data_IF_504468238625
#
_entry.id   IF_504468238625
#
_cell.length_a   1.000
_cell.length_b   1.000
_cell.length_c   1.000
_cell.angle_alpha   90.00
_cell.angle_beta   90.00
_cell.angle_gamma   90.00
#
_symmetry.space_group_name_H-M   'P 1'
#
loop_
_entity.id
_entity.type
_entity.pdbx_description
1 polymer ?
#
# COMPACT_ATOMS: atom_id res chain seq x y z
N UNK A 1 -18.30 3.52 68.86
CA UNK A 1 -18.56 2.34 68.03
C UNK A 1 -18.33 2.59 66.53
N UNK A 2 -17.10 2.00 65.97
CA UNK A 2 -16.64 1.24 66.14
C UNK A 2 -15.05 1.12 66.03
N UNK A 3 -14.00 0.85 65.77
CA UNK A 3 -12.59 0.61 65.36
C UNK A 3 -12.01 1.78 64.29
N UNK A 4 -10.65 2.51 64.74
CA UNK A 4 -9.69 2.50 64.39
C UNK A 4 -9.25 1.08 63.81
N UNK A 5 -8.79 1.20 62.84
CA UNK A 5 -7.32 -0.07 62.20
C UNK A 5 -6.34 0.98 61.51
N UNK A 6 -5.09 0.50 62.29
CA UNK A 6 -4.18 0.87 61.52
C UNK A 6 -3.56 -0.54 60.79
N UNK A 7 -3.23 -0.07 59.93
CA UNK A 7 -2.39 -1.21 58.93
C UNK A 7 -1.11 -0.43 58.30
N UNK A 8 0.00 -1.02 58.83
CA UNK A 8 1.60 -0.53 58.66
C UNK A 8 1.80 -1.44 57.14
N UNK A 9 2.15 -0.49 56.40
CA UNK A 9 2.93 -1.17 54.94
C UNK A 9 4.24 -1.37 55.39
N UNK A 10 4.31 -2.01 54.86
CA UNK A 10 6.19 -2.90 55.27
C UNK A 10 6.73 -2.27 54.05
N UNK A 11 7.74 -1.84 54.19
CA UNK A 11 8.92 -1.25 53.37
C UNK A 11 9.37 -2.73 52.37
N UNK A 12 9.03 -3.07 51.31
CA UNK A 12 9.98 -3.48 50.45
C UNK A 12 11.18 -3.44 49.64
N UNK A 13 12.35 -3.69 50.51
CA UNK A 13 13.34 -4.04 49.50
C UNK A 13 13.40 -4.17 47.70
N UNK A 14 13.30 -3.15 46.52
CA UNK A 14 13.85 -3.58 45.65
C UNK A 14 15.30 -3.83 45.47
N UNK A 15 15.67 -5.28 45.60
CA UNK A 15 16.77 -5.85 44.72
C UNK A 15 16.62 -5.21 43.39
N UNK A 16 17.51 -4.26 43.26
CA UNK A 16 18.56 -3.73 41.86
C UNK A 16 19.14 -4.89 41.12
N UNK A 17 18.53 -5.94 41.02
CA UNK A 17 18.98 -6.99 39.57
C UNK A 17 20.05 -6.30 37.99
N UNK A 18 21.26 -6.10 38.35
CA UNK A 18 21.95 -5.62 37.23
C UNK A 18 21.39 -6.51 35.80
N UNK A 19 21.01 -5.74 35.03
CA UNK A 19 20.29 -5.76 33.78
C UNK A 19 22.00 -5.87 33.33
N UNK A 20 22.64 -6.96 32.98
CA UNK A 20 23.76 -7.29 32.39
C UNK A 20 23.45 -6.74 30.61
N UNK A 21 24.58 -6.21 30.09
CA UNK A 21 24.31 -5.65 28.68
C UNK A 21 23.88 -7.25 27.88
N UNK A 22 22.68 -7.06 27.77
CA UNK A 22 21.98 -7.76 26.45
C UNK A 22 22.95 -7.78 25.49
N UNK A 23 23.52 -9.30 24.99
CA UNK A 23 24.62 -9.54 23.86
C UNK A 23 23.68 -9.74 22.69
N UNK A 24 24.08 -8.64 21.78
CA UNK A 24 23.50 -8.43 20.68
C UNK A 24 23.51 -10.08 19.79
N UNK A 25 22.45 -10.78 19.69
CA UNK A 25 22.13 -11.42 18.63
C UNK A 25 23.05 -11.22 17.16
N UNK A 26 24.02 -12.30 17.07
CA UNK A 26 24.79 -11.94 15.78
C UNK A 26 23.61 -12.62 14.87
N UNK A 27 23.13 -11.31 14.05
CA UNK A 27 21.91 -11.65 13.21
C UNK A 27 22.33 -12.47 11.84
N UNK A 28 21.06 -12.98 11.02
CA UNK A 28 21.23 -13.76 9.84
C UNK A 28 22.86 -13.36 9.06
N UNK A 29 23.68 -14.12 8.86
CA UNK A 29 24.42 -13.88 7.39
C UNK A 29 23.96 -13.51 6.26
N UNK A 30 24.80 -12.17 5.65
CA UNK A 30 24.11 -11.18 4.68
C UNK A 30 24.41 -12.39 3.29
N UNK A 31 23.30 -12.24 2.65
CA UNK A 31 23.07 -12.68 1.55
C UNK A 31 23.11 -12.09 -0.06
N UNK A 32 23.79 -12.20 -0.81
CA UNK A 32 23.78 -12.41 -2.49
C UNK A 32 22.48 -11.48 -3.05
N UNK A 33 21.88 -10.16 -3.04
CA UNK A 33 20.90 -10.07 -3.54
C UNK A 33 21.33 -9.04 -5.06
N UNK A 34 20.74 -9.12 -6.30
CA UNK A 34 20.86 -8.16 -7.24
C UNK A 34 19.48 -7.22 -7.53
N UNK A 35 19.95 -6.32 -7.27
CA UNK A 35 18.98 -5.05 -7.74
C UNK A 35 17.72 -5.15 -8.86
N UNK A 36 16.58 -4.46 -9.22
CA UNK A 36 16.07 -4.62 -10.70
C UNK A 36 16.80 -3.38 -11.74
N UNK A 37 17.59 -2.80 -10.73
CA UNK A 37 18.80 -1.60 -11.72
C UNK A 37 20.06 -2.36 -11.66
N UNK A 38 20.19 -3.89 -11.48
CA UNK A 38 21.17 -4.77 -11.99
C UNK A 38 22.23 -4.96 -10.61
N UNK A 39 22.34 -3.93 -9.97
CA UNK A 39 23.73 -3.66 -9.03
C UNK A 39 23.26 -5.07 -8.51
N UNK A 40 24.52 -5.32 -7.64
CA UNK A 40 24.97 -6.59 -7.11
C UNK A 40 25.11 -6.02 -5.44
N UNK A 41 24.14 -6.78 -4.35
CA UNK A 41 24.34 -6.55 -3.43
C UNK A 41 24.44 -7.36 -1.90
N UNK A 42 24.82 -7.16 -1.16
CA UNK A 42 24.89 -7.94 -0.01
C UNK A 42 24.01 -7.62 1.36
N UNK A 43 22.57 -8.04 1.39
CA UNK A 43 21.72 -7.66 2.34
C UNK A 43 21.42 -8.96 3.51
N UNK A 44 21.35 -8.65 4.69
CA UNK A 44 20.83 -9.59 5.79
C UNK A 44 19.75 -9.45 5.74
N UNK A 45 19.23 -11.24 5.62
CA UNK A 45 17.96 -11.34 5.20
C UNK A 45 16.46 -11.93 6.76
N UNK A 46 15.36 -11.34 6.48
CA UNK A 46 14.84 -11.56 7.56
C UNK A 46 13.83 -11.85 7.01
N UNK A 47 13.30 -13.36 7.58
CA UNK A 47 12.11 -14.34 6.74
C UNK A 47 11.29 -14.45 7.63
N UNK A 48 9.39 -13.95 7.29
CA UNK A 48 8.39 -14.32 7.41
C UNK A 48 7.47 -15.47 6.75
N UNK A 49 6.48 -15.74 6.87
CA UNK A 49 5.59 -16.77 6.38
C UNK A 49 5.37 -16.77 5.11
N UNK A 50 5.58 -15.13 4.58
CA UNK A 50 4.95 -15.10 2.74
C UNK A 50 6.00 -14.11 2.32
N UNK A 51 6.40 -13.37 3.16
CA UNK A 51 7.66 -12.44 2.89
C UNK A 51 9.09 -12.43 3.93
N UNK A 52 10.19 -11.87 2.71
CA UNK A 52 11.50 -11.59 3.46
C UNK A 52 11.83 -10.15 3.14
N UNK A 53 12.41 -9.52 4.24
CA UNK A 53 12.79 -8.55 4.27
C UNK A 53 14.52 -8.42 4.49
N UNK A 54 15.06 -7.40 3.35
CA UNK A 54 16.53 -7.74 3.06
C UNK A 54 17.06 -6.49 3.63
N UNK A 55 17.89 -6.16 4.32
CA UNK A 55 18.39 -4.57 4.67
C UNK A 55 19.65 -4.68 4.86
N UNK A 56 19.88 -3.30 4.83
CA UNK A 56 21.58 -3.12 5.15
C UNK A 56 22.54 -4.05 6.01
N UNK A 57 23.44 -4.64 6.06
CA UNK A 57 24.01 -5.56 6.93
C UNK A 57 24.64 -4.15 8.14
N UNK A 58 25.05 -2.99 7.40
CA UNK A 58 25.49 -1.97 8.40
C UNK A 58 24.47 -1.39 8.99
N UNK A 59 23.27 -1.67 8.81
CA UNK A 59 22.16 -0.80 9.56
C UNK A 59 21.69 -1.92 11.46
N UNK A 60 21.61 -1.07 12.65
CA UNK A 60 21.10 -1.58 13.35
C UNK A 60 19.88 -1.98 13.36
N UNK A 61 19.38 -2.94 14.22
CA UNK A 61 17.77 -3.50 13.90
C UNK A 61 17.47 -4.27 14.97
N UNK A 62 16.41 -3.76 15.61
CA UNK A 62 16.14 -4.18 16.94
C UNK A 62 15.03 -5.19 16.20
N UNK A 63 15.30 -6.59 17.36
CA UNK A 63 14.42 -7.60 16.32
C UNK A 63 13.05 -7.79 16.39
N UNK A 64 12.67 -7.71 17.76
CA UNK A 64 10.95 -7.29 18.14
C UNK A 64 10.80 -6.52 16.84
N UNK A 65 10.87 -4.94 15.94
CA UNK A 65 10.36 -4.34 15.00
C UNK A 65 10.48 -5.09 14.14
N UNK A 66 11.91 -6.10 13.44
CA UNK A 66 11.73 -6.41 12.36
C UNK A 66 10.57 -7.90 12.33
N UNK A 67 10.38 -8.31 13.24
CA UNK A 67 9.24 -9.34 13.37
C UNK A 67 7.98 -9.18 13.36
N UNK A 68 7.60 -7.87 14.01
CA UNK A 68 6.62 -6.94 13.63
C UNK A 68 6.09 -6.65 12.29
N UNK A 69 7.10 -6.12 12.10
CA UNK A 69 6.83 -5.68 10.33
C UNK A 69 6.98 -7.03 9.48
N UNK A 70 7.60 -7.92 9.84
CA UNK A 70 7.75 -8.84 8.78
C UNK A 70 5.99 -9.65 8.63
N UNK A 71 5.32 -9.47 9.99
CA UNK A 71 3.82 -10.32 10.60
C UNK A 71 2.90 -9.00 9.98
N UNK A 72 3.33 -7.41 10.08
CA UNK A 72 2.46 -6.75 8.93
C UNK A 72 2.58 -7.05 7.53
N UNK A 73 3.59 -7.36 6.60
CA UNK A 73 3.83 -7.62 5.70
C UNK A 73 3.38 -8.73 4.95
N UNK A 74 3.27 -9.87 6.11
CA UNK A 74 2.55 -10.84 5.80
C UNK A 74 1.09 -10.80 5.51
N UNK A 75 0.56 -10.04 6.82
CA UNK A 75 -0.95 -10.32 6.49
C UNK A 75 -1.48 -9.11 5.50
N UNK A 76 -0.48 -8.43 4.87
CA UNK A 76 -0.71 -7.38 3.75
C UNK A 76 -0.95 -8.18 2.42
N UNK A 77 0.14 -8.99 2.58
CA UNK A 77 0.49 -10.11 0.97
C UNK A 77 -0.31 -10.67 1.27
N UNK A 78 -1.13 -11.75 2.41
CA UNK A 78 -2.52 -12.72 2.06
C UNK A 78 -3.40 -12.06 2.14
N UNK A 79 -3.74 -10.51 2.42
CA UNK A 79 -5.30 -9.88 2.04
C UNK A 79 -5.01 -9.75 0.69
N UNK A 80 -3.70 -8.99 -0.08
CA UNK A 80 -3.84 -8.76 -1.72
C UNK A 80 -4.28 -10.25 -2.30
N UNK A 81 -3.59 -11.15 -2.13
CA UNK A 81 -4.13 -12.73 -3.01
C UNK A 81 -5.46 -12.73 -2.64
N UNK A 82 -5.47 -12.74 -1.53
CA UNK A 82 -7.35 -13.52 -1.49
C UNK A 82 -8.40 -12.54 -1.48
N UNK A 83 -8.04 -10.82 -1.90
CA UNK A 83 -8.99 -10.50 -2.62
C UNK A 83 -8.90 -10.54 -3.74
N UNK A 84 -8.11 -10.28 -4.52
CA UNK A 84 -8.37 -10.24 -6.04
C UNK A 84 -8.08 -11.77 -6.64
N UNK A 85 -8.05 -12.73 -5.85
CA UNK A 85 -7.73 -14.23 -6.25
C UNK A 85 -6.77 -14.69 -7.85
N UNK A 86 -6.08 -13.73 -6.97
CA UNK A 86 -4.51 -14.03 -7.95
C UNK A 86 -3.51 -14.90 -7.26
N UNK A 87 -2.74 -15.28 -8.29
CA UNK A 87 -1.35 -16.16 -8.28
C UNK A 87 -0.30 -15.54 -8.92
N UNK A 88 0.45 -14.67 -8.04
CA UNK A 88 1.36 -13.79 -8.57
C UNK A 88 2.68 -14.11 -8.82
N UNK A 89 3.62 -14.62 -9.95
CA UNK A 89 4.86 -14.87 -10.48
C UNK A 89 6.16 -14.08 -9.38
N UNK A 90 6.20 -14.46 -8.51
CA UNK A 90 7.37 -13.80 -7.57
C UNK A 90 8.49 -13.73 -8.49
N UNK A 91 9.45 -12.60 -9.31
CA UNK A 91 10.47 -12.64 -9.55
C UNK A 91 11.90 -12.46 -8.97
N UNK A 92 11.54 -11.59 -7.99
CA UNK A 92 12.29 -11.98 -6.91
C UNK A 92 12.01 -12.32 -5.75
N UNK A 93 12.71 -13.41 -5.29
CA UNK A 93 12.62 -13.95 -4.17
C UNK A 93 13.28 -14.30 -3.00
N UNK A 94 13.17 -14.40 -1.58
CA UNK A 94 14.27 -14.95 -0.55
C UNK A 94 13.38 -16.46 -0.13
N UNK A 95 13.89 -17.54 -0.37
CA UNK A 95 13.32 -18.89 -0.13
C UNK A 95 11.96 -19.06 0.14
N UNK A 96 11.28 -18.59 -1.71
CA UNK A 96 10.43 -18.52 -1.94
C UNK A 96 9.22 -17.35 -1.37
N UNK A 97 9.75 -16.81 -0.87
CA UNK A 97 8.78 -15.68 -0.27
C UNK A 97 9.05 -14.14 -1.06
N UNK A 98 7.88 -13.16 -0.85
CA UNK A 98 8.38 -12.02 -1.43
C UNK A 98 9.14 -11.37 -1.07
N UNK A 99 10.07 -10.45 -2.01
CA UNK A 99 11.32 -9.85 -1.33
C UNK A 99 10.88 -8.41 -1.14
N UNK A 100 11.18 -7.96 -0.10
CA UNK A 100 10.95 -6.46 0.31
C UNK A 100 12.49 -6.15 0.57
N UNK A 101 13.54 -5.34 -0.38
CA UNK A 101 14.99 -4.99 0.30
C UNK A 101 15.11 -3.45 -0.20
N UNK A 102 15.81 -3.28 1.23
CA UNK A 102 16.51 -1.65 0.96
C UNK A 102 17.68 -1.93 0.04
N UNK A 103 17.52 -0.77 -0.77
CA UNK A 103 18.63 -0.62 -2.15
C UNK A 103 18.32 0.93 -1.81
N UNK A 104 19.78 1.69 -2.20
CA UNK A 104 20.24 2.98 -2.15
C UNK A 104 20.50 3.27 -3.19
N UNK A 105 19.38 3.06 -4.27
CA UNK A 105 19.94 3.81 -5.75
C UNK A 105 18.45 4.50 -6.01
N UNK A 106 18.68 5.28 -6.65
CA UNK A 106 17.55 6.16 -7.11
C UNK A 106 16.62 5.72 -8.33
N UNK A 107 15.23 4.82 -7.87
CA UNK A 107 14.48 3.59 -8.51
C UNK A 107 13.18 3.73 -7.57
N UNK A 108 12.46 4.07 -7.94
CA UNK A 108 10.71 3.63 -7.78
C UNK A 108 10.55 2.36 -7.42
N UNK A 109 9.89 2.04 -6.57
CA UNK A 109 9.61 0.63 -6.38
C UNK A 109 8.65 0.18 -7.69
N UNK A 110 9.43 -0.94 -8.22
CA UNK A 110 8.21 -1.66 -9.26
C UNK A 110 7.87 -3.02 -8.66
N UNK A 111 6.45 -3.07 -8.34
CA UNK A 111 5.81 -4.29 -8.06
C UNK A 111 5.22 -4.79 -9.60
N UNK A 112 6.69 -5.12 -10.33
CA UNK A 112 6.62 -6.16 -11.28
C UNK A 112 7.75 -7.26 -11.45
N UNK A 113 8.15 -7.94 -9.82
CA UNK A 113 9.72 -8.59 -9.72
C UNK A 113 10.06 -8.43 -8.42
N UNK A 114 9.38 -7.85 -7.40
CA UNK A 114 10.07 -7.81 -5.68
C UNK A 114 9.63 -6.49 -5.23
N UNK A 115 9.73 -6.10 -4.30
CA UNK A 115 9.76 -5.19 -3.39
C UNK A 115 10.83 -3.83 -3.47
N UNK A 116 11.50 -2.74 -3.57
CA UNK A 116 12.91 -2.33 -3.39
C UNK A 116 12.40 -0.99 -3.16
N UNK A 117 12.57 -0.46 -1.29
CA UNK A 117 12.63 0.49 -0.82
C UNK A 117 14.18 1.38 0.00
N UNK A 118 13.92 2.16 -0.09
CA UNK A 118 15.03 3.36 -0.23
C UNK A 118 15.61 3.18 1.26
N UNK A 119 16.42 3.55 1.65
CA UNK A 119 17.04 3.72 3.06
C UNK A 119 16.59 4.23 4.03
N UNK A 120 15.87 5.78 3.55
CA UNK A 120 14.97 6.58 4.34
C UNK A 120 13.63 5.70 4.47
N UNK A 121 13.03 5.04 3.81
CA UNK A 121 11.79 4.05 4.02
C UNK A 121 12.48 3.29 4.91
N UNK A 122 13.30 2.62 4.90
CA UNK A 122 13.50 1.51 5.87
C UNK A 122 13.80 2.15 7.11
N UNK A 123 14.18 3.11 7.56
CA UNK A 123 14.44 3.82 8.82
C UNK A 123 13.25 4.27 9.09
N UNK A 124 12.32 4.95 8.19
CA UNK A 124 10.89 5.15 8.64
C UNK A 124 10.06 3.60 9.18
N UNK A 125 10.44 2.70 8.67
CA UNK A 125 9.35 1.61 9.09
C UNK A 125 9.84 1.07 10.19
N UNK A 126 11.34 0.48 10.56
CA UNK A 126 11.52 0.42 11.28
C UNK A 126 11.49 1.20 12.45
N UNK A 127 11.73 2.31 12.69
CA UNK A 127 10.74 3.70 13.95
C UNK A 127 9.42 3.48 13.89
N UNK A 128 8.50 3.26 13.13
CA UNK A 128 7.16 3.34 13.04
C UNK A 128 7.03 2.14 13.79
N UNK A 129 7.36 0.69 13.32
CA UNK A 129 6.85 -0.68 14.16
C UNK A 129 7.10 -1.02 15.51
N UNK A 130 8.23 0.11 16.16
CA UNK A 130 8.49 0.22 17.59
C UNK A 130 7.05 0.81 18.45
N UNK A 131 5.90 1.39 17.59
CA UNK A 131 5.07 1.89 17.71
C UNK A 131 3.56 1.20 17.30
N UNK A 132 3.94 -0.01 16.58
CA UNK A 132 3.00 -0.62 15.94
C UNK A 132 2.10 -0.26 14.56
N UNK A 133 2.81 0.89 14.39
CA UNK A 133 2.60 1.71 12.98
C UNK A 133 3.12 1.25 12.12
N UNK A 134 3.08 1.32 10.78
CA UNK A 134 4.08 0.60 9.65
C UNK A 134 3.83 1.63 8.31
N UNK A 135 4.60 1.77 7.84
CA UNK A 135 5.03 2.88 6.71
C UNK A 135 4.47 1.85 5.63
N UNK A 136 3.40 2.43 4.31
CA UNK A 136 2.52 2.06 3.84
C UNK A 136 3.42 2.10 2.21
N UNK A 137 4.44 2.54 2.13
CA UNK A 137 5.15 2.22 0.57
C UNK A 137 5.01 0.54 0.37
N UNK A 138 5.52 -0.42 0.93
CA UNK A 138 5.29 -2.16 0.84
C UNK A 138 4.39 -2.31 0.68
N UNK A 139 3.37 -1.81 0.78
CA UNK A 139 1.83 -2.35 0.79
C UNK A 139 1.94 -1.49 -0.27
N UNK A 140 2.02 -0.50 -1.02
CA UNK A 140 1.79 0.33 -2.40
C UNK A 140 2.18 -0.65 -3.67
N UNK A 141 3.39 -0.73 -3.15
CA UNK A 141 4.09 -1.73 -4.18
C UNK A 141 3.69 -3.64 -4.02
N UNK A 142 2.63 -3.77 -3.40
CA UNK A 142 1.92 -5.10 -3.16
C UNK A 142 1.05 -5.35 -4.27
N UNK A 143 0.38 -3.80 -4.39
CA UNK A 143 -0.98 -3.57 -5.32
C UNK A 143 -0.16 -3.06 -6.34
N UNK A 144 0.77 -2.98 -6.72
CA UNK A 144 1.62 -2.94 -7.97
C UNK A 144 1.72 -4.86 -8.41
N UNK A 145 2.01 -5.27 -7.58
CA UNK A 145 2.14 -6.66 -7.87
C UNK A 145 1.43 -7.68 -8.34
N UNK A 146 -0.21 -7.32 -7.52
CA UNK A 146 -1.19 -8.19 -8.17
C UNK A 146 -1.97 -7.15 -9.18
N UNK A 147 -1.62 -6.05 -10.10
CA UNK A 147 -2.26 -5.85 -10.86
C UNK A 147 -2.50 -6.31 -12.65
N UNK A 148 -1.27 -7.19 -12.10
CA UNK A 148 -1.09 -8.26 -13.09
C UNK A 148 -0.85 -7.78 -14.87
N UNK A 149 -0.50 -8.79 -15.42
CA UNK A 149 0.21 -7.80 -17.19
C UNK A 149 -1.03 -8.03 -17.83
N UNK A 150 -1.76 -8.62 -17.61
CA UNK A 150 -3.35 -7.70 -18.73
C UNK A 150 -3.74 -6.58 -19.10
N UNK A 151 -3.28 -5.72 -17.47
CA UNK A 151 -3.04 -4.32 -17.56
C UNK A 151 -5.06 -3.77 -18.34
N UNK A 152 -5.98 -4.01 -17.73
CA UNK A 152 -7.29 -3.80 -18.85
C UNK A 152 -7.22 -2.23 -19.33
N UNK A 153 -6.87 -1.14 -18.05
CA UNK A 153 -6.79 -0.16 -18.30
C UNK A 153 -5.31 0.87 -18.09
N UNK A 154 -4.33 -0.47 -19.32
CA UNK A 154 -2.87 0.10 -18.59
C UNK A 154 -2.52 1.43 -20.16
N UNK A 155 -3.71 1.51 -20.91
CA UNK A 155 -3.21 2.70 -21.68
C UNK A 155 -2.86 4.07 -21.00
N UNK A 156 -3.99 4.17 -19.45
CA UNK A 156 -3.78 5.43 -18.80
C UNK A 156 -2.84 5.32 -17.33
N UNK A 157 -1.87 5.32 -17.79
CA UNK A 157 -0.89 5.37 -16.49
C UNK A 157 -1.43 5.08 -15.08
N UNK A 158 -2.40 6.59 -15.15
CA UNK A 158 -2.67 6.88 -14.11
C UNK A 158 -4.09 5.97 -13.21
N UNK A 159 -4.28 4.77 -13.65
CA UNK A 159 -5.27 3.51 -13.20
C UNK A 159 -4.21 2.21 -13.07
N UNK A 160 -3.37 2.72 -12.97
CA UNK A 160 -2.32 1.46 -12.40
C UNK A 160 -1.74 1.92 -11.19
N UNK A 161 -1.23 3.34 -11.28
CA UNK A 161 -0.35 3.25 -9.43
C UNK A 161 -1.70 3.81 -9.50
N UNK A 162 -2.80 4.46 -9.56
CA UNK A 162 -4.06 4.71 -8.68
C UNK A 162 -4.83 3.54 -8.00
N UNK A 163 -4.93 1.81 -8.40
CA UNK A 163 -4.43 1.27 -7.84
C UNK A 163 -4.08 0.85 -6.84
N UNK A 164 -2.60 0.97 -6.88
CA UNK A 164 -1.67 1.08 -5.92
C UNK A 164 -1.86 1.44 -4.66
N UNK A 165 -2.24 2.94 -4.49
CA UNK A 165 -2.73 4.24 -4.12
C UNK A 165 -3.72 3.63 -3.20
N UNK A 166 -4.82 3.16 -3.77
CA UNK A 166 -6.20 3.07 -3.20
C UNK A 166 -6.21 1.34 -2.40
N UNK A 167 -5.29 1.01 -3.25
CA UNK A 167 -5.40 -0.47 -2.00
C UNK A 167 -4.43 -0.75 -1.13
N UNK A 168 -3.62 0.32 -0.99
CA UNK A 168 -2.50 0.22 0.51
C UNK A 168 -3.44 0.76 1.03
N UNK A 169 -4.18 1.32 1.24
CA UNK A 169 -5.22 1.40 2.24
C UNK A 169 -6.42 0.29 2.93
N UNK A 170 -6.95 -0.26 1.31
CA UNK A 170 -7.84 -1.33 1.99
C UNK A 170 -6.91 -2.51 2.68
N UNK A 171 -6.14 -2.76 2.04
CA UNK A 171 -5.08 -3.88 2.76
C UNK A 171 -4.91 -3.19 3.80
N UNK A 172 -4.37 -2.42 4.24
CA UNK A 172 -3.97 -1.76 5.72
C UNK A 172 -5.14 -2.03 6.57
N UNK A 173 -6.24 -1.32 6.50
CA UNK A 173 -7.42 -1.97 7.07
C UNK A 173 -8.16 -3.18 7.01
N UNK A 174 -8.19 -3.69 6.18
CA UNK A 174 -8.67 -5.14 6.23
C UNK A 174 -7.64 -6.18 6.62
N UNK A 175 -6.56 -6.15 6.91
CA UNK A 175 -5.57 -6.61 7.69
C UNK A 175 -5.32 -6.18 8.86
N UNK A 176 -6.13 -5.32 9.48
CA UNK A 176 -6.18 -4.43 10.89
C UNK A 176 -4.38 -4.27 10.79
N UNK A 177 -3.78 -3.64 10.14
CA UNK A 177 -2.47 -2.48 10.42
C UNK A 177 -2.55 -1.49 10.06
N UNK A 178 -2.01 -0.95 11.54
CA UNK A 178 -2.21 0.59 11.32
C UNK A 178 -1.09 1.32 10.68
N UNK A 179 -1.34 2.19 9.52
CA UNK A 179 -0.51 3.21 9.22
C UNK A 179 0.53 4.32 10.38
N UNK A 180 1.59 4.42 9.35
CA UNK A 180 2.17 5.49 9.70
C UNK A 180 1.91 6.65 9.14
N UNK A 181 2.08 7.90 9.76
CA UNK A 181 2.07 9.28 9.28
C UNK A 181 2.85 9.42 7.89
N UNK A 182 1.99 10.04 6.82
CA UNK A 182 2.83 10.11 5.47
C UNK A 182 4.07 10.93 5.67
N UNK A 183 3.86 11.71 6.07
CA UNK A 183 4.76 12.76 6.56
C UNK A 183 4.89 13.67 7.88
N UNK A 184 5.64 14.47 8.54
CA UNK A 184 5.41 15.29 9.94
C UNK A 184 4.26 15.82 10.12
N UNK A 185 3.40 16.60 8.91
CA UNK A 185 2.24 17.66 8.60
C UNK A 185 1.13 16.68 7.91
N UNK A 186 1.10 15.55 8.06
CA UNK A 186 0.04 14.34 7.12
C UNK A 186 0.46 13.32 7.75
N UNK A 187 -0.91 13.12 8.94
CA UNK A 187 -1.13 11.49 9.47
C UNK A 187 -2.05 10.92 8.04
N UNK A 188 -1.60 9.67 8.36
CA UNK A 188 -2.52 8.54 7.89
C UNK A 188 -3.59 8.38 7.24
N UNK A 189 -4.60 9.09 8.30
CA UNK A 189 -5.61 9.05 7.93
C UNK A 189 -6.01 10.54 6.96
N UNK A 190 -5.51 11.67 7.22
CA UNK A 190 -5.64 12.59 6.75
C UNK A 190 -5.42 12.97 5.11
N UNK A 191 -4.26 12.04 5.05
CA UNK A 191 -3.20 11.45 3.85
C UNK A 191 -4.37 10.69 2.80
N UNK A 192 -5.16 9.75 3.58
CA UNK A 192 -6.19 8.86 2.69
C UNK A 192 -7.24 9.88 2.33
N UNK A 193 -7.74 10.87 3.31
CA UNK A 193 -9.28 11.46 2.95
C UNK A 193 -8.39 12.67 1.71
N UNK A 194 -7.34 13.02 1.97
CA UNK A 194 -6.69 14.13 0.97
C UNK A 194 -6.35 13.29 0.00
N UNK A 195 -6.16 12.09 -0.52
CA UNK A 195 -6.12 11.76 -1.85
C UNK A 195 -7.56 11.20 -2.38
N UNK A 196 -8.38 10.25 -1.92
CA UNK A 196 -9.50 9.31 -1.75
C UNK A 196 -10.77 10.42 -2.09
N UNK A 197 -10.55 11.20 -1.45
CA UNK A 197 -12.16 12.25 -0.89
C UNK A 197 -11.82 13.60 -1.59
N UNK A 198 -11.08 14.49 -1.04
CA UNK A 198 -10.86 15.82 -1.15
C UNK A 198 -10.82 16.27 -2.45
N UNK A 199 -10.01 15.01 -3.40
CA UNK A 199 -9.12 15.01 -4.66
C UNK A 199 -10.36 14.83 -5.96
N UNK A 200 -10.85 13.94 -5.59
CA UNK A 200 -12.32 13.78 -6.13
C UNK A 200 -13.67 14.96 -6.27
N UNK A 201 -13.66 15.17 -5.14
CA UNK A 201 -14.86 16.42 -5.11
C UNK A 201 -14.30 17.98 -5.46
N UNK A 202 -12.54 18.03 -5.41
CA UNK A 202 -12.17 18.79 -6.40
C UNK A 202 -12.48 18.91 -7.57
N UNK A 203 -11.95 17.61 -8.21
CA UNK A 203 -12.53 17.34 -9.47
C UNK A 203 -13.61 17.32 -10.16
N UNK A 204 -14.63 17.07 -9.55
CA UNK A 204 -16.39 17.36 -9.44
C UNK A 204 -16.96 18.68 -9.61
N UNK A 205 -16.41 19.16 -8.22
CA UNK A 205 -16.90 20.79 -8.15
C UNK A 205 -16.35 21.45 -9.87
N UNK A 206 -15.30 21.52 -10.00
CA UNK A 206 -14.81 22.49 -11.41
C UNK A 206 -15.43 21.92 -12.70
N UNK A 207 -16.50 22.80 -12.77
CA UNK A 207 -17.13 22.05 -14.12
C UNK A 207 -16.12 22.10 -15.70
N UNK A 208 -14.65 23.14 -15.49
CA UNK A 208 -14.13 23.20 -16.84
C UNK A 208 -13.10 21.40 -16.92
N UNK A 209 -13.06 20.76 -15.54
CA UNK A 209 -12.20 19.79 -15.57
C UNK A 209 -13.09 18.10 -16.18
N UNK A 210 -12.66 17.21 -16.79
CA UNK A 210 -12.66 16.28 -17.60
C UNK A 210 -12.03 15.53 -17.23
N UNK A 211 -12.43 13.58 -17.64
CA UNK A 211 -11.51 12.55 -17.70
C UNK A 211 -10.07 12.78 -18.90
N UNK A 212 -10.77 13.72 -19.80
CA UNK A 212 -9.58 13.72 -21.05
C UNK A 212 -8.59 14.69 -20.72
N UNK A 213 -8.87 16.06 -19.50
CA UNK A 213 -8.27 17.27 -19.69
C UNK A 213 -7.26 16.88 -17.92
N UNK A 214 -7.16 15.96 -17.00
CA UNK A 214 -6.78 15.14 -16.27
C UNK A 214 -6.67 13.81 -16.44
N UNK A 215 -7.30 12.59 -15.90
CA UNK A 215 -6.68 11.29 -16.08
C UNK A 215 -5.92 10.68 -17.07
N UNK A 216 -6.68 11.29 -18.30
CA UNK A 216 -5.49 10.90 -20.30
C UNK A 216 -4.27 11.69 -20.00
N UNK A 217 -4.49 13.05 -19.61
CA UNK A 217 -3.50 14.23 -19.72
C UNK A 217 -2.63 14.16 -18.78
N UNK A 218 -2.11 12.68 -17.63
CA UNK A 218 -1.45 12.80 -16.44
C UNK A 218 -1.70 13.72 -15.63
N UNK A 219 -2.56 15.05 -15.31
CA UNK A 219 -3.02 15.60 -14.88
C UNK A 219 -4.23 15.29 -13.74
N UNK A 220 -4.14 16.36 -12.48
CA UNK A 220 -5.75 16.09 -11.58
C UNK A 220 -5.76 17.57 -11.62
N UNK A 221 -6.63 18.20 -10.88
CA UNK A 221 -6.89 19.17 -10.20
C UNK A 221 -6.12 19.98 -9.62
N UNK A 222 -6.08 21.34 -9.50
CA UNK A 222 -4.74 22.27 -8.61
C UNK A 222 -5.76 21.48 -7.45
N UNK A 223 -4.46 21.32 -5.84
CA UNK A 223 -4.85 21.30 -4.91
C UNK A 223 -3.69 21.09 -4.35
N UNK A 224 -3.43 21.54 -2.68
CA UNK A 224 -2.56 22.24 -1.97
C UNK A 224 -0.96 21.37 -1.48
N UNK A 225 -1.60 20.29 -2.17
CA UNK A 225 -0.26 19.19 -1.67
C UNK A 225 0.08 18.77 -2.88
N UNK A 226 -0.29 18.90 -4.19
CA UNK A 226 0.78 18.94 -5.32
C UNK A 226 0.25 16.85 -5.61
N UNK A 227 -0.90 16.42 -5.49
CA UNK A 227 -1.87 15.36 -5.97
C UNK A 227 -1.68 15.27 -7.12
N UNK A 228 -1.36 13.98 -7.86
CA UNK A 228 -1.59 13.68 -9.56
C UNK A 228 -2.77 13.01 -9.49
N UNK A 229 -2.29 12.43 -11.46
CA UNK A 229 -3.59 11.66 -12.01
C UNK A 229 -3.70 10.58 -11.04
N UNK A 230 -2.66 9.89 -10.80
CA UNK A 230 -2.97 8.45 -10.31
C UNK A 230 -3.30 8.98 -8.61
N UNK A 231 -3.28 9.47 -8.09
CA UNK A 231 -4.22 9.89 -6.81
C UNK A 231 -5.84 10.13 -7.27
N UNK A 232 -5.97 10.58 -8.37
CA UNK A 232 -7.22 10.65 -8.77
C UNK A 232 -7.56 9.73 -9.41
N UNK A 233 -7.40 9.30 -9.94
CA UNK A 233 -7.72 7.16 -10.32
C UNK A 233 -7.94 6.43 -9.17
N UNK A 234 -7.40 6.85 -7.84
CA UNK A 234 -7.65 5.76 -6.96
C UNK A 234 -8.63 6.44 -5.92
N UNK A 235 -8.92 8.15 -6.10
CA UNK A 235 -10.41 8.19 -5.68
C UNK A 235 -10.97 7.54 -6.58
N UNK A 236 -11.08 7.63 -7.84
CA UNK A 236 -12.36 6.86 -9.03
C UNK A 236 -12.75 5.65 -8.41
N UNK A 237 -11.32 5.11 -7.66
CA UNK A 237 -11.30 3.32 -7.47
C UNK A 237 -12.32 3.62 -6.16
N UNK A 238 -11.87 4.36 -5.47
CA UNK A 238 -12.27 4.28 -4.08
C UNK A 238 -13.83 4.90 -3.79
N UNK A 239 -14.64 5.97 -4.66
CA UNK A 239 -15.85 5.94 -5.06
C UNK A 239 -16.97 5.04 -5.16
N UNK A 240 -16.42 3.74 -6.05
CA UNK A 240 -17.01 2.50 -5.87
C UNK A 240 -17.28 1.69 -5.17
N UNK A 241 -16.05 1.69 -3.95
CA UNK A 241 -15.81 1.21 -3.01
C UNK A 241 -16.64 1.98 -1.35
N UNK A 242 -17.21 3.22 -1.72
CA UNK A 242 -17.53 4.23 -0.54
C UNK A 242 -19.58 3.25 -0.82
N UNK A 243 -19.34 3.68 -2.07
CA UNK A 243 -20.79 3.73 -2.62
C UNK A 243 -21.41 1.98 -2.56
N UNK A 244 -21.08 1.07 -2.83
CA UNK A 244 -21.57 -0.09 -2.89
C UNK A 244 -20.56 -1.00 -1.85
N UNK A 245 -19.96 -0.39 -0.68
CA UNK A 245 -19.28 -1.64 0.40
C UNK A 245 -17.71 -2.64 -0.76
N UNK A 246 -17.91 -3.33 0.49
CA UNK A 246 -16.66 -4.68 0.10
C UNK A 246 -17.11 -5.45 -1.00
N UNK A 247 -18.41 -5.67 -0.71
CA UNK A 247 -19.04 -6.62 -1.49
C UNK A 247 -19.15 -6.08 -3.44
N UNK A 248 -19.59 -5.35 -3.25
CA UNK A 248 -19.60 -3.98 -4.69
C UNK A 248 -18.38 -3.94 -5.69
N UNK A 249 -17.54 -3.51 -4.64
CA UNK A 249 -16.10 -3.68 -5.48
C UNK A 249 -15.51 -4.87 -5.20
N UNK A 250 -15.15 -5.60 -5.05
CA UNK A 250 -14.65 -6.79 -5.31
C UNK A 250 -15.78 -7.49 -6.67
N UNK A 251 -16.89 -7.21 -6.66
CA UNK A 251 -17.35 -8.05 -8.11
C UNK A 251 -16.64 -7.25 -9.17
N UNK A 252 -16.79 -5.63 -8.96
CA UNK A 252 -15.74 -4.71 -9.79
C UNK A 252 -14.69 -5.15 -10.06
N UNK A 253 -13.00 -5.59 -8.94
CA UNK A 253 -12.20 -5.84 -9.97
C UNK A 253 -12.43 -7.03 -10.14
N UNK A 254 -12.89 -8.53 -10.00
CA UNK A 254 -13.07 -9.51 -10.75
C UNK A 254 -13.54 -9.28 -12.16
N UNK A 255 -14.28 -8.46 -12.41
CA UNK A 255 -15.19 -7.94 -13.36
C UNK A 255 -13.73 -6.98 -14.51
N UNK A 256 -12.81 -6.59 -13.58
CA UNK A 256 -12.20 -5.50 -14.36
C UNK A 256 -11.00 -6.78 -14.53
N UNK A 257 -10.36 -7.49 -13.82
CA UNK A 257 -9.28 -8.77 -14.20
C UNK A 257 -9.67 -9.47 -15.24
N UNK A 258 -10.59 -9.65 -15.55
CA UNK A 258 -11.26 -10.59 -16.89
C UNK A 258 -11.31 -9.71 -18.16
N UNK A 259 -11.18 -8.01 -17.78
CA UNK A 259 -11.37 -7.29 -19.14
C UNK A 259 -10.58 -7.28 -19.52
N UNK A 260 -11.22 -7.30 -20.99
CA UNK A 260 -10.07 -7.19 -22.19
C UNK A 260 -9.03 -5.64 -22.06
N UNK A 261 -7.97 -5.90 -22.16
CA UNK A 261 -6.72 -5.22 -22.48
C UNK A 261 -7.53 -3.55 -23.41
N UNK A 262 -7.70 -2.41 -22.93
CA UNK A 262 -8.00 -0.79 -23.75
C UNK A 262 -7.37 -0.68 -24.69
N UNK A 263 -6.99 -0.23 -25.84
CA UNK A 263 -6.38 0.05 -26.72
C UNK A 263 -6.68 1.90 -27.36
N UNK A 264 -7.24 2.14 -26.27
CA UNK A 264 -7.65 3.83 -26.35
C UNK A 264 -7.79 4.50 -25.36
N UNK A 265 -7.31 5.79 -25.32
CA UNK A 265 -7.88 6.66 -23.43
C UNK A 265 -9.21 6.43 -23.60
N UNK A 266 -10.17 6.63 -24.52
CA UNK A 266 -11.69 6.40 -24.85
C UNK A 266 -12.48 5.13 -24.18
N UNK A 267 -11.87 4.40 -25.07
CA UNK A 267 -11.71 2.87 -24.71
C UNK A 267 -11.54 2.25 -22.99
N UNK A 268 -10.57 3.02 -22.44
CA UNK A 268 -10.29 2.42 -21.10
C UNK A 268 -11.27 3.57 -20.42
N UNK A 269 -11.59 4.73 -20.41
CA UNK A 269 -12.54 4.98 -19.96
C UNK A 269 -14.27 4.56 -19.63
N UNK A 270 -14.01 4.30 -21.31
CA UNK A 270 -15.60 3.38 -21.07
C UNK A 270 -15.34 2.00 -20.63
N UNK A 271 -14.27 1.59 -20.52
CA UNK A 271 -14.40 0.01 -19.64
C UNK A 271 -14.57 0.12 -18.18
N UNK A 272 -14.08 1.14 -17.91
CA UNK A 272 -13.89 1.55 -16.42
C UNK A 272 -15.79 1.52 -16.12
N UNK A 273 -16.11 2.58 -16.82
CA UNK A 273 -18.08 2.65 -16.62
C UNK A 273 -18.60 1.46 -17.07
N UNK A 274 -18.17 0.64 -17.98
CA UNK A 274 -19.23 -0.26 -18.24
C UNK A 274 -18.76 -1.28 -17.04
N UNK A 275 -17.80 -1.61 -16.72
CA UNK A 275 -17.52 -2.88 -15.29
C UNK A 275 -17.99 -2.43 -14.39
N UNK A 276 -18.16 -0.92 -13.79
CA UNK A 276 -18.58 -0.47 -12.51
C UNK A 276 -20.15 -0.83 -12.74
N UNK A 277 -20.58 -0.48 -13.64
CA UNK A 277 -22.18 -0.86 -14.18
C UNK A 277 -22.43 -1.74 -13.78
N UNK A 278 -21.96 -3.01 -14.47
CA UNK A 278 -22.12 -4.33 -14.60
C UNK A 278 -21.85 -4.88 -13.05
N UNK A 279 -20.75 -4.39 -12.28
CA UNK A 279 -20.66 -4.69 -10.92
C UNK A 279 -21.74 -4.07 -10.01
N UNK A 280 -22.33 -3.10 -10.35
CA UNK A 280 -22.70 -2.62 -9.20
C UNK A 280 -24.17 -1.65 -9.76
N UNK A 281 -24.25 -1.70 -10.94
CA UNK A 281 -25.85 -1.20 -11.31
C UNK A 281 -25.94 -0.07 -11.51
N UNK A 282 -24.85 1.04 -11.16
CA UNK A 282 -24.80 2.31 -11.39
C UNK A 282 -24.38 2.79 -12.50
N UNK A 283 -24.86 3.56 -13.30
CA UNK A 283 -23.66 4.66 -14.22
C UNK A 283 -23.41 5.84 -13.79
N UNK A 284 -21.88 4.99 -14.02
CA UNK A 284 -20.75 6.02 -13.26
C UNK A 284 -20.23 7.42 -14.49
N UNK A 285 -20.61 7.03 -16.05
CA UNK A 285 -20.58 8.42 -16.76
C UNK A 285 -20.24 9.55 -16.18
N UNK A 286 -21.00 10.37 -15.05
CA UNK A 286 -21.10 11.40 -14.47
C UNK A 286 -19.69 11.77 -13.63
N UNK A 287 -18.66 11.08 -13.24
CA UNK A 287 -17.50 11.03 -12.60
C UNK A 287 -16.62 10.90 -13.54
N UNK A 288 -16.79 10.55 -14.97
CA UNK A 288 -15.82 11.26 -16.04
C UNK A 288 -16.35 12.60 -16.55
N UNK A 289 -17.34 12.69 -16.37
CA UNK A 289 -17.93 13.69 -16.85
C UNK A 289 -17.67 13.98 -18.67
N UNK A 290 -18.59 13.06 -18.97
CA UNK A 290 -18.74 12.45 -20.02
C UNK A 290 -19.98 11.64 -20.54
N UNK A 291 -20.99 11.56 -21.32
CA UNK A 291 -22.21 11.16 -21.51
C UNK A 291 -21.96 10.02 -22.92
N UNK A 292 -20.60 10.49 -23.70
CA UNK A 292 -20.35 9.90 -24.85
C UNK A 292 -19.73 8.52 -24.64
N UNK A 293 -19.22 7.83 -23.24
CA UNK A 293 -18.73 6.95 -22.85
C UNK A 293 -19.92 5.68 -22.87
N UNK A 294 -19.21 4.55 -23.65
CA UNK A 294 -20.24 3.37 -23.46
C UNK A 294 -20.50 2.44 -22.35
N UNK A 295 -21.42 1.94 -21.96
CA UNK A 295 -21.82 1.47 -21.37
C UNK A 295 -22.33 0.06 -21.24
N UNK A 296 -22.11 -0.84 -22.14
CA UNK A 296 -22.67 -1.91 -23.05
C UNK A 296 -21.22 -2.66 -23.46
N UNK A 297 -20.69 -3.79 -23.59
CA UNK A 297 -19.18 -4.49 -24.06
C UNK A 297 -19.94 -4.98 -25.19
#
# INVERSE_FOLDING_TARGET
MAHLNRRSFMTAAASFAAVGPAMAQAGPAPVAYRSINGKDLKLRPFVGRRTALLIDPARPVDRASVERILAAFDRGWEWYLAFFEVDVSLKKQHAGKLTIAEVADQGFIYGAGGIEILPSSTTLLLNEAAHDRYNQSAFYCMGLNCWGSGKPLGIIDAFLFGFADVHRFHCMEGAGITGAPWDVDLDFDHYRHSILIDLLDRYLADQSLNWQNTLAAGKAPVNPRGWGANELAGAFYYRIRRDHGRAGYRRFWKMMLDAPKAETPKECASRFVQIARTATGEDYRWMFKDQTLQLVY
#
